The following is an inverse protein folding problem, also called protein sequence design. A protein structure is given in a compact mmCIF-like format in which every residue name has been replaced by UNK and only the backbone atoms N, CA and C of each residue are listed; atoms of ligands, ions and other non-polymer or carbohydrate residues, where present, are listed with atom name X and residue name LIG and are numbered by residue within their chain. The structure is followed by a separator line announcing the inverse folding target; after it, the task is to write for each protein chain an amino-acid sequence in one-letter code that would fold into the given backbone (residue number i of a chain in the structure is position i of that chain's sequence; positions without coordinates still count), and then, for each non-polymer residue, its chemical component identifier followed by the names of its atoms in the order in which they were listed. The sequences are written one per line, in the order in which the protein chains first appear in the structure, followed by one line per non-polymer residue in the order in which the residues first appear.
data_IF_557924380176
#
_entry.id   IF_557924380176
#
_cell.length_a   1.000
_cell.length_b   1.000
_cell.length_c   1.000
_cell.angle_alpha   90.00
_cell.angle_beta   90.00
_cell.angle_gamma   90.00
#
_symmetry.space_group_name_H-M   'P 1'
#
loop_
_entity.id
_entity.type
_entity.pdbx_description
1 polymer ?
#
# COMPACT_ATOMS: atom_id res chain seq x y z
N UNK A 1 10.25 25.62 -9.01
CA UNK A 1 11.40 24.66 -9.13
C UNK A 1 10.88 23.29 -9.07
N UNK A 2 11.54 22.38 -9.56
CA UNK A 2 10.58 20.97 -9.86
C UNK A 2 12.25 19.98 -9.64
N UNK A 3 12.04 19.11 -8.71
CA UNK A 3 12.75 18.00 -8.61
C UNK A 3 13.52 17.44 -9.72
N UNK A 4 12.59 16.91 -10.25
CA UNK A 4 12.62 16.47 -12.05
C UNK A 4 13.36 17.23 -12.53
N UNK A 5 13.22 18.62 -12.45
CA UNK A 5 13.98 19.23 -13.18
C UNK A 5 15.39 19.71 -13.01
N UNK A 6 15.80 19.57 -11.82
CA UNK A 6 17.32 19.71 -10.90
C UNK A 6 17.73 18.52 -11.23
N UNK A 7 17.47 17.32 -10.83
CA UNK A 7 17.45 15.77 -11.15
C UNK A 7 18.32 15.38 -12.58
N UNK A 8 17.24 16.06 -13.65
CA UNK A 8 17.75 16.17 -15.07
C UNK A 8 18.71 16.78 -15.67
N UNK A 9 19.41 17.44 -14.64
CA UNK A 9 20.64 18.71 -14.95
C UNK A 9 21.93 17.93 -15.36
N UNK A 10 22.82 17.96 -16.04
CA UNK A 10 24.20 17.01 -15.96
C UNK A 10 24.85 17.30 -14.70
N UNK A 11 24.68 18.70 -14.01
CA UNK A 11 25.51 19.14 -12.91
C UNK A 11 24.42 19.16 -11.82
N UNK A 12 23.65 17.89 -11.52
CA UNK A 12 22.97 17.88 -10.85
C UNK A 12 23.54 18.11 -9.20
N UNK A 13 22.28 19.27 -8.46
CA UNK A 13 23.26 19.31 -6.90
C UNK A 13 22.64 18.95 -6.02
N UNK A 14 23.23 17.96 -5.47
CA UNK A 14 22.93 16.66 -4.37
C UNK A 14 21.77 17.51 -3.53
N UNK A 15 23.26 18.42 -2.92
CA UNK A 15 22.32 19.35 -1.61
C UNK A 15 20.85 20.00 -1.84
N UNK A 16 20.22 20.31 -2.71
CA UNK A 16 19.50 20.95 -3.68
C UNK A 16 18.50 19.32 -3.38
N UNK A 17 18.37 18.41 -4.09
CA UNK A 17 17.67 17.16 -4.29
C UNK A 17 17.78 16.66 -2.55
N UNK A 18 18.50 16.48 -2.22
CA UNK A 18 18.59 15.97 -0.69
C UNK A 18 17.67 17.16 0.51
N UNK A 19 17.35 18.65 0.14
CA UNK A 19 16.64 19.45 0.52
C UNK A 19 15.20 19.06 0.47
N UNK A 20 15.02 19.13 -1.13
CA UNK A 20 13.61 18.70 -1.99
C UNK A 20 13.13 17.21 -1.35
N UNK A 21 13.97 16.10 -0.93
CA UNK A 21 13.50 14.71 -0.71
C UNK A 21 12.94 15.10 0.70
N UNK A 22 13.84 15.80 1.83
CA UNK A 22 13.31 16.03 3.21
C UNK A 22 12.25 17.14 3.04
N UNK A 23 12.13 17.70 2.50
CA UNK A 23 10.74 18.64 2.54
C UNK A 23 9.83 17.67 1.82
N UNK A 24 9.61 16.96 0.63
CA UNK A 24 8.50 15.82 0.63
C UNK A 24 8.36 14.90 1.78
N UNK A 25 9.30 14.54 2.35
CA UNK A 25 8.94 13.44 3.36
C UNK A 25 8.55 14.10 4.65
N UNK A 26 8.77 15.26 5.31
CA UNK A 26 8.02 16.41 5.94
C UNK A 26 6.81 16.50 5.68
N UNK A 27 6.34 16.98 4.75
CA UNK A 27 4.83 17.44 3.97
C UNK A 27 3.77 15.70 3.96
N UNK A 28 4.87 15.46 3.58
CA UNK A 28 4.01 13.47 3.40
C UNK A 28 3.37 13.27 5.07
N UNK A 29 4.62 13.26 5.82
CA UNK A 29 4.33 13.11 7.49
C UNK A 29 3.35 13.51 7.94
N UNK A 30 3.05 15.10 7.47
CA UNK A 30 2.12 16.31 7.98
C UNK A 30 0.82 15.72 7.06
N UNK A 31 0.55 15.61 6.29
CA UNK A 31 -0.80 15.25 5.47
C UNK A 31 -1.08 13.94 6.53
N UNK A 32 0.15 12.78 6.43
CA UNK A 32 -0.23 11.52 7.04
C UNK A 32 -0.86 11.84 8.44
N UNK A 33 -0.28 12.80 9.04
CA UNK A 33 -0.66 12.49 10.86
C UNK A 33 -1.84 13.38 10.96
N UNK A 34 -2.72 14.08 9.36
CA UNK A 34 -4.24 14.90 9.79
C UNK A 34 -4.67 13.61 10.14
N UNK A 35 -5.67 14.06 11.40
CA UNK A 35 -6.95 12.95 11.52
C UNK A 35 -7.72 12.51 10.55
N UNK A 36 -8.08 13.62 9.76
CA UNK A 36 -9.09 13.13 8.49
C UNK A 36 -8.68 11.91 7.73
N UNK A 37 -7.04 12.27 7.20
CA UNK A 37 -6.30 11.19 6.46
C UNK A 37 -6.33 9.97 7.27
N UNK A 38 -5.95 10.11 8.76
CA UNK A 38 -5.86 8.90 9.39
C UNK A 38 -7.06 7.77 9.65
N UNK A 39 -8.99 8.65 9.76
CA UNK A 39 -10.11 8.41 9.45
C UNK A 39 -10.20 7.78 7.92
N UNK A 40 -9.20 8.84 6.86
CA UNK A 40 -9.79 7.89 5.97
C UNK A 40 -8.73 7.05 5.40
N UNK A 41 -7.50 6.52 5.42
CA UNK A 41 -6.89 5.55 5.62
C UNK A 41 -7.72 4.17 6.53
N UNK A 42 -7.81 4.66 7.87
CA UNK A 42 -8.86 3.32 8.42
C UNK A 42 -10.12 3.01 7.46
N UNK A 43 -10.63 3.75 6.96
CA UNK A 43 -12.10 3.49 6.38
C UNK A 43 -11.36 2.54 4.66
N UNK A 44 -10.44 3.33 4.57
CA UNK A 44 -9.91 2.28 3.11
C UNK A 44 -9.49 1.27 3.63
N UNK A 45 -8.84 0.44 4.47
CA UNK A 45 -8.53 -0.82 5.33
C UNK A 45 -9.71 -1.23 5.39
N UNK A 46 -10.81 -0.84 5.50
CA UNK A 46 -11.69 -1.57 6.32
C UNK A 46 -12.53 -2.08 4.74
N UNK A 47 -12.69 -1.52 3.53
CA UNK A 47 -12.84 -1.85 2.21
C UNK A 47 -11.92 -2.46 1.98
N UNK A 48 -10.80 -2.53 1.73
CA UNK A 48 -10.08 -3.31 0.86
C UNK A 48 -10.01 -4.94 2.21
N UNK A 49 -9.94 -4.83 3.11
CA UNK A 49 -10.07 -5.77 4.12
C UNK A 49 -11.34 -7.01 3.62
N UNK A 50 -12.68 -6.40 3.22
CA UNK A 50 -13.75 -6.60 3.01
C UNK A 50 -13.90 -7.32 1.84
N UNK A 51 -13.18 -6.29 0.61
CA UNK A 51 -12.87 -6.88 -0.97
C UNK A 51 -12.37 -8.07 -0.40
N UNK A 52 -11.08 -8.23 -0.15
CA UNK A 52 -10.06 -9.10 0.01
C UNK A 52 -11.21 -10.71 0.99
N UNK A 53 -11.67 -10.58 1.23
CA UNK A 53 -13.23 -11.58 1.90
C UNK A 53 -13.62 -11.86 1.31
N UNK A 54 -14.47 -10.72 0.13
CA UNK A 54 -15.30 -11.28 -0.91
C UNK A 54 -14.64 -11.72 -1.92
N UNK A 55 -13.63 -12.04 -2.35
CA UNK A 55 -12.73 -12.55 -3.11
C UNK A 55 -12.21 -13.85 -3.04
N UNK A 56 -12.21 -14.07 -1.37
CA UNK A 56 -11.86 -15.29 -0.66
C UNK A 56 -13.10 -16.45 -0.79
N UNK A 57 -14.36 -15.74 -0.47
CA UNK A 57 -15.39 -16.17 -1.02
C UNK A 57 -15.72 -16.85 -2.27
N UNK A 58 -15.54 -15.84 -3.08
CA UNK A 58 -15.64 -15.96 -4.52
C UNK A 58 -14.84 -17.36 -5.32
N UNK A 59 -13.12 -17.41 -4.60
CA UNK A 59 -12.51 -18.40 -5.12
C UNK A 59 -12.77 -19.61 -4.37
N UNK A 60 -13.36 -19.85 -2.91
CA UNK A 60 -13.48 -20.90 -2.81
C UNK A 60 -15.15 -21.47 -3.04
N UNK A 61 -16.01 -20.66 -3.55
CA UNK A 61 -17.30 -21.01 -4.08
C UNK A 61 -17.04 -21.47 -5.73
N UNK A 62 -16.24 -20.95 -6.32
CA UNK A 62 -15.12 -21.47 -7.63
C UNK A 62 -14.93 -23.08 -7.46
N UNK A 63 -14.23 -22.93 -6.16
CA UNK A 63 -13.74 -24.52 -5.79
C UNK A 63 -14.81 -25.72 -5.48
N UNK A 64 -16.31 -25.47 -5.61
CA UNK A 64 -17.06 -26.10 -5.31
C UNK A 64 -17.68 -26.25 -3.57
N UNK A 65 -16.76 -25.55 -2.94
CA UNK A 65 -17.61 -25.48 -1.91
C UNK A 65 -18.70 -24.37 -1.28
N UNK A 66 -19.35 -25.09 -0.54
CA UNK A 66 -20.55 -23.96 -0.45
C UNK A 66 -20.33 -22.77 0.39
N UNK A 67 -20.98 -21.17 -0.47
CA UNK A 67 -20.65 -20.32 -0.06
C UNK A 67 -21.27 -19.99 1.71
N UNK A 68 -21.94 -20.86 2.20
CA UNK A 68 -22.57 -20.49 3.68
C UNK A 68 -22.01 -21.28 4.39
N UNK A 69 -20.77 -22.31 3.98
CA UNK A 69 -19.86 -22.69 6.07
C UNK A 69 -18.20 -22.29 5.02
N UNK A 70 -18.18 -21.50 4.05
CA UNK A 70 -16.67 -21.31 3.69
C UNK A 70 -16.63 -20.04 3.72
N UNK A 71 -16.03 -19.79 5.40
CA UNK A 71 -14.92 -18.91 5.94
C UNK A 71 -13.59 -18.76 5.34
N UNK A 72 -13.18 -17.76 4.31
CA UNK A 72 -11.73 -17.52 3.89
C UNK A 72 -11.32 -17.37 4.99
N UNK A 73 -9.91 -18.42 5.33
CA UNK A 73 -9.01 -18.06 6.79
C UNK A 73 -8.55 -16.35 6.41
N UNK A 74 -8.57 -15.89 7.40
CA UNK A 74 -7.92 -14.41 7.30
C UNK A 74 -6.24 -15.02 6.87
N UNK A 75 -6.48 -14.29 5.73
CA UNK A 75 -4.84 -14.83 5.14
C UNK A 75 -4.19 -13.69 5.71
N UNK A 76 -3.30 -14.04 7.03
CA UNK A 76 -2.36 -13.53 7.52
C UNK A 76 -2.03 -12.27 7.02
N UNK A 77 -2.10 -11.15 6.97
CA UNK A 77 -1.78 -10.02 6.49
C UNK A 77 -0.32 -10.22 6.47
N UNK A 78 -0.16 -10.13 5.22
CA UNK A 78 1.11 -10.03 4.49
C UNK A 78 1.28 -9.03 3.41
N UNK A 79 1.80 -7.61 4.37
CA UNK A 79 2.03 -6.44 4.05
C UNK A 79 3.36 -6.19 3.64
N UNK A 80 3.95 -7.07 2.74
CA UNK A 80 5.57 -7.68 3.05
C UNK A 80 5.47 -7.53 0.77
N UNK A 81 6.26 -6.80 0.58
CA UNK A 81 6.72 -6.19 -0.74
C UNK A 81 6.79 -7.65 -1.21
N UNK A 82 6.30 -7.68 -2.81
CA UNK A 82 5.90 -8.87 -3.66
C UNK A 82 7.29 -9.42 -4.23
N UNK A 83 8.36 -8.77 -3.46
CA UNK A 83 10.06 -9.58 -3.98
C UNK A 83 10.20 -10.80 -3.44
N UNK A 84 9.48 -11.17 -2.50
CA UNK A 84 9.74 -12.27 -1.12
C UNK A 84 9.31 -14.30 -1.83
N UNK A 85 8.25 -13.98 -2.82
CA UNK A 85 8.21 -15.57 -2.99
C UNK A 85 8.19 -15.46 -4.13
N UNK A 86 9.88 -16.11 -3.91
CA UNK A 86 10.41 -17.23 -4.46
C UNK A 86 10.61 -18.40 -3.88
N UNK A 87 10.24 -19.31 -4.30
CA UNK A 87 10.30 -20.80 -3.94
C UNK A 87 9.61 -21.35 -2.64
N UNK A 88 8.76 -22.27 -2.61
CA UNK A 88 9.05 -23.82 -2.39
C UNK A 88 7.51 -24.99 -2.43
N UNK A 89 8.29 -25.97 -2.94
CA UNK A 89 7.94 -27.50 -3.26
C UNK A 89 6.40 -27.62 -3.76
#
# INVERSE_FOLDING_TARGET
MSYQHEAAKDDANEEKLAAYDKEFTEVYQAVMANENMQKYEAARQAVDEMMNHITGILALCVQGEDPKTCEPQEEHHCSGECGSCGGCH
#
